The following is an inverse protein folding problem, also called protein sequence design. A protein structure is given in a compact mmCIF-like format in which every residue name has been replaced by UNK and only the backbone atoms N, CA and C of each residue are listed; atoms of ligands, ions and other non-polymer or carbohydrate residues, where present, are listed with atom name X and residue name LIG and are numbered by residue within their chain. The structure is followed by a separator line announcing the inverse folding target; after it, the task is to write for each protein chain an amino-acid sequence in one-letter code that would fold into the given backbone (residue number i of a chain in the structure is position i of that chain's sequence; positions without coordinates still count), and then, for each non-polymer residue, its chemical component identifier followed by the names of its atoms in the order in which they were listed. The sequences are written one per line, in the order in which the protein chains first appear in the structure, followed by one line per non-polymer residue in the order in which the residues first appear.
data_IF_548145906743
#
_entry.id   IF_548145906743
#
_cell.length_a   1.000
_cell.length_b   1.000
_cell.length_c   1.000
_cell.angle_alpha   90.00
_cell.angle_beta   90.00
_cell.angle_gamma   90.00
#
_symmetry.space_group_name_H-M   'P 1'
#
loop_
_entity.id
_entity.type
_entity.pdbx_description
1 polymer ?
#
# COMPACT_ATOMS: atom_id res chain seq x y z
N UNK A 1 45.06 1.30 2.43
CA UNK A 1 44.18 3.13 2.83
C UNK A 1 44.12 2.87 4.19
N UNK A 2 43.41 2.37 5.18
CA UNK A 2 43.48 2.14 6.19
C UNK A 2 44.26 2.37 7.18
N UNK A 3 45.86 1.49 7.10
CA UNK A 3 47.04 1.77 7.55
C UNK A 3 47.64 3.01 7.78
N UNK A 4 47.45 4.15 7.04
CA UNK A 4 47.82 5.09 6.27
C UNK A 4 47.53 6.27 7.36
N UNK A 5 46.09 6.10 7.51
CA UNK A 5 44.82 7.27 8.27
C UNK A 5 45.36 6.93 10.04
N UNK A 6 45.49 5.81 10.37
CA UNK A 6 46.14 5.44 11.48
C UNK A 6 47.36 5.75 11.95
N UNK A 7 48.06 6.59 11.14
CA UNK A 7 49.47 6.82 10.92
C UNK A 7 49.41 8.34 11.08
N UNK A 8 48.46 8.81 10.47
CA UNK A 8 48.06 10.59 10.26
C UNK A 8 47.42 11.01 11.75
N UNK A 9 47.11 10.55 12.25
CA UNK A 9 46.53 10.60 13.85
C UNK A 9 47.38 10.88 14.12
N UNK A 10 48.57 9.92 14.31
CA UNK A 10 49.68 10.38 15.27
C UNK A 10 50.58 11.61 15.00
N UNK A 11 50.74 12.09 13.96
CA UNK A 11 51.27 12.96 13.27
C UNK A 11 50.84 14.20 13.85
N UNK A 12 49.33 14.62 13.74
CA UNK A 12 48.86 15.62 13.59
C UNK A 12 49.09 15.77 15.49
N UNK A 13 48.92 14.74 16.11
CA UNK A 13 49.75 14.88 17.99
C UNK A 13 50.64 15.48 18.47
N UNK A 14 51.87 14.72 17.44
CA UNK A 14 53.04 14.78 17.99
C UNK A 14 53.50 16.53 16.93
N UNK A 15 53.84 17.25 17.37
CA UNK A 15 54.71 18.65 16.61
C UNK A 15 56.30 18.23 15.90
N UNK A 16 56.32 16.87 15.73
CA UNK A 16 57.50 16.29 15.19
C UNK A 16 57.88 16.61 13.80
N UNK A 17 58.57 17.18 13.28
CA UNK A 17 58.91 17.48 11.72
C UNK A 17 57.66 18.42 11.37
N UNK A 18 57.04 18.94 11.86
CA UNK A 18 55.94 20.41 11.60
C UNK A 18 57.31 21.14 11.05
N UNK A 19 56.77 22.08 9.62
CA UNK A 19 57.29 22.47 8.90
C UNK A 19 56.60 24.30 8.59
N UNK A 20 55.46 24.09 9.37
CA UNK A 20 54.39 25.26 9.06
C UNK A 20 53.70 25.68 10.79
N UNK A 21 53.27 26.76 10.91
CA UNK A 21 52.96 27.20 12.18
C UNK A 21 51.19 28.33 11.32
N UNK A 22 50.02 27.34 12.17
CA UNK A 22 48.78 28.37 11.65
C UNK A 22 48.74 28.90 12.97
N UNK A 23 48.94 30.40 13.14
CA UNK A 23 48.16 31.19 14.63
C UNK A 23 46.96 31.75 14.55
N UNK A 24 46.27 31.26 15.17
CA UNK A 24 44.95 31.73 15.25
C UNK A 24 44.55 32.24 16.90
N UNK A 25 44.14 33.65 17.21
CA UNK A 25 44.48 34.18 17.81
C UNK A 25 45.81 34.29 19.34
N UNK A 26 45.58 33.52 20.04
CA UNK A 26 46.60 33.17 20.96
C UNK A 26 46.83 31.60 20.97
N UNK A 27 46.85 30.99 20.20
CA UNK A 27 46.92 29.80 19.88
C UNK A 27 47.65 29.14 18.35
N UNK A 28 48.46 28.25 18.79
CA UNK A 28 49.15 27.83 17.50
C UNK A 28 49.10 26.65 17.22
N UNK A 29 49.04 26.06 16.13
CA UNK A 29 49.04 24.98 15.44
C UNK A 29 49.92 24.70 14.75
N UNK A 30 51.07 23.54 14.86
CA UNK A 30 51.83 23.22 14.51
C UNK A 30 51.48 21.95 13.47
N UNK A 31 51.97 22.55 11.87
CA UNK A 31 50.99 21.31 11.14
C UNK A 31 52.45 21.22 10.06
N UNK A 32 52.15 19.98 9.38
CA UNK A 32 53.11 19.70 7.97
C UNK A 32 52.88 20.30 6.88
N UNK A 33 53.63 21.00 6.68
CA UNK A 33 53.32 21.31 4.62
C UNK A 33 52.73 20.57 3.71
N UNK A 34 53.28 19.51 4.07
CA UNK A 34 53.32 18.40 2.81
C UNK A 34 51.72 17.58 2.69
N UNK A 35 51.24 17.62 3.72
CA UNK A 35 50.08 17.40 4.62
C UNK A 35 48.83 19.02 3.81
N UNK A 36 49.04 19.69 4.45
CA UNK A 36 47.64 20.39 4.05
C UNK A 36 47.49 21.04 2.64
N UNK A 37 49.08 21.66 2.36
CA UNK A 37 49.11 22.07 1.33
C UNK A 37 48.33 21.66 -0.04
N UNK A 38 49.20 20.55 -0.43
CA UNK A 38 48.36 19.72 -1.76
C UNK A 38 46.78 19.68 -1.20
N UNK A 39 45.95 20.00 -0.23
CA UNK A 39 44.75 19.74 -0.08
C UNK A 39 43.96 21.28 -0.07
N UNK A 40 44.74 22.63 0.44
CA UNK A 40 44.66 23.60 0.33
C UNK A 40 45.22 24.64 -0.25
N UNK A 41 44.22 24.66 -1.55
CA UNK A 41 45.18 25.92 -2.44
C UNK A 41 45.81 27.12 -2.17
N UNK A 42 45.00 27.49 -1.02
CA UNK A 42 44.81 28.90 -0.33
C UNK A 42 45.70 28.67 0.63
N UNK A 43 46.10 27.72 1.67
CA UNK A 43 47.27 27.59 2.71
C UNK A 43 48.74 27.40 1.60
N UNK A 44 48.55 26.58 0.67
CA UNK A 44 49.58 26.69 -0.32
C UNK A 44 50.15 28.18 -0.59
N UNK A 45 49.46 29.06 -1.30
CA UNK A 45 49.20 30.27 -1.56
C UNK A 45 50.21 31.07 -0.45
N UNK A 46 49.40 30.90 0.88
CA UNK A 46 50.20 31.35 1.99
C UNK A 46 50.89 31.54 2.35
N UNK A 47 51.72 29.84 2.48
CA UNK A 47 53.04 29.34 2.55
C UNK A 47 53.71 29.81 1.37
N UNK A 48 53.65 29.64 0.03
CA UNK A 48 54.45 30.32 -0.55
C UNK A 48 54.88 32.26 -0.53
N UNK A 49 54.08 32.57 0.12
CA UNK A 49 54.09 33.96 -0.35
C UNK A 49 54.72 34.63 1.87
N UNK A 50 54.41 33.81 2.55
CA UNK A 50 55.06 33.72 3.89
C UNK A 50 56.77 33.00 3.87
N UNK A 51 57.32 32.40 2.69
CA UNK A 51 58.24 31.27 2.62
C UNK A 51 59.20 32.57 2.29
N UNK A 52 59.37 33.31 1.87
CA UNK A 52 60.10 34.90 1.10
C UNK A 52 60.94 35.37 2.02
N UNK A 53 60.92 34.78 2.79
CA UNK A 53 61.85 35.89 4.17
C UNK A 53 62.02 34.92 5.36
N UNK A 54 61.71 34.08 5.58
CA UNK A 54 61.57 33.17 6.87
C UNK A 54 62.04 31.65 7.06
N UNK A 55 62.82 31.23 7.83
CA UNK A 55 63.05 29.55 8.05
C UNK A 55 61.71 28.92 8.43
N UNK A 56 60.85 29.55 8.83
CA UNK A 56 59.65 28.97 9.36
C UNK A 56 58.26 29.51 8.76
N UNK A 57 57.48 28.76 7.81
CA UNK A 57 55.92 29.47 7.48
C UNK A 57 55.10 29.64 8.75
N UNK A 58 54.92 30.88 9.11
CA UNK A 58 53.92 31.40 10.18
C UNK A 58 52.90 32.19 8.99
N UNK A 59 51.66 31.59 9.24
CA UNK A 59 50.22 32.15 8.24
C UNK A 59 49.13 32.66 9.62
N UNK A 60 48.81 34.12 9.50
CA UNK A 60 48.29 34.10 10.73
C UNK A 60 47.05 34.03 10.58
N UNK A 61 45.61 33.91 11.35
CA UNK A 61 44.24 33.87 11.04
C UNK A 61 43.25 34.06 11.50
N UNK A 62 42.59 35.07 11.27
CA UNK A 62 41.73 36.07 12.35
C UNK A 62 40.22 35.82 12.09
N UNK A 63 40.11 34.98 10.97
CA UNK A 63 38.22 34.56 10.63
C UNK A 63 37.76 34.15 11.13
N UNK A 64 38.65 32.83 11.69
CA UNK A 64 38.06 31.80 12.34
C UNK A 64 38.32 31.64 13.54
N UNK A 65 37.83 30.84 14.71
CA UNK A 65 37.85 30.61 16.05
C UNK A 65 39.01 29.45 16.05
N UNK A 66 39.68 28.70 16.89
CA UNK A 66 40.55 28.02 17.15
C UNK A 66 39.83 26.47 17.38
N UNK A 67 38.73 26.54 17.86
CA UNK A 67 37.74 25.09 17.09
C UNK A 67 37.44 24.68 16.37
N UNK A 68 37.19 25.53 15.19
CA UNK A 68 36.77 25.38 13.80
C UNK A 68 38.35 25.24 12.86
N UNK A 69 38.85 26.19 13.42
CA UNK A 69 40.82 25.69 12.40
C UNK A 69 41.05 24.12 12.91
N UNK A 70 40.67 23.71 14.40
CA UNK A 70 41.12 22.26 14.56
C UNK A 70 40.69 21.27 13.95
N UNK A 71 39.02 22.01 13.74
CA UNK A 71 38.07 20.92 13.10
C UNK A 71 38.79 20.65 11.64
N UNK A 72 38.88 22.00 10.72
CA UNK A 72 39.41 21.53 9.59
C UNK A 72 40.79 20.73 9.28
N UNK A 73 41.57 21.36 10.45
CA UNK A 73 43.58 20.24 10.04
C UNK A 73 43.09 18.93 10.82
N UNK A 74 41.73 18.50 11.52
CA UNK A 74 41.52 17.23 11.77
C UNK A 74 40.91 16.54 10.54
N UNK A 75 40.20 17.14 9.40
CA UNK A 75 39.91 17.08 8.42
C UNK A 75 40.96 16.57 7.54
N UNK A 76 41.81 17.42 7.76
CA UNK A 76 43.28 16.85 6.67
C UNK A 76 44.02 15.86 6.93
N UNK A 77 44.47 15.67 8.70
CA UNK A 77 44.51 14.90 8.59
C UNK A 77 44.27 12.89 8.36
N UNK A 78 42.67 13.62 9.07
CA UNK A 78 42.02 12.25 9.34
C UNK A 78 41.08 11.96 7.95
N UNK A 79 40.46 12.41 7.38
CA UNK A 79 39.39 12.50 6.18
C UNK A 79 38.25 12.48 7.25
N UNK A 80 38.05 12.96 8.08
CA UNK A 80 36.75 13.48 9.20
C UNK A 80 37.03 14.17 9.93
N UNK A 81 36.22 15.36 10.61
CA UNK A 81 36.23 15.67 11.71
C UNK A 81 35.33 15.66 12.77
N UNK A 82 35.36 15.56 14.14
CA UNK A 82 34.73 15.79 15.42
C UNK A 82 34.08 16.80 15.87
N UNK A 83 32.71 17.10 15.97
CA UNK A 83 32.42 18.23 17.38
C UNK A 83 32.58 17.77 18.29
N UNK A 84 33.06 18.51 19.24
CA UNK A 84 33.43 17.84 20.87
C UNK A 84 31.80 19.00 21.67
N UNK A 85 30.76 17.44 21.71
CA UNK A 85 29.70 17.99 22.35
C UNK A 85 30.09 18.35 24.08
N UNK A 86 30.07 19.75 24.32
CA UNK A 86 30.53 19.78 25.30
C UNK A 86 30.29 18.81 26.31
N UNK A 87 30.57 18.12 27.34
CA UNK A 87 29.78 17.54 28.00
C UNK A 87 29.34 17.97 29.25
N UNK A 88 28.14 18.46 29.00
CA UNK A 88 27.52 18.54 30.24
C UNK A 88 25.86 18.11 30.08
N UNK A 89 25.77 16.82 30.93
CA UNK A 89 24.91 15.90 31.40
C UNK A 89 24.95 14.81 30.28
N UNK A 90 25.45 13.87 30.70
CA UNK A 90 25.18 12.47 30.06
C UNK A 90 24.34 11.69 29.62
N UNK A 91 24.00 11.23 28.54
CA UNK A 91 23.20 10.46 28.17
C UNK A 91 23.61 9.10 28.47
N UNK A 92 22.08 8.80 29.64
CA UNK A 92 22.89 7.33 29.88
C UNK A 92 22.95 6.58 29.02
N UNK A 93 24.04 5.72 29.14
CA UNK A 93 24.09 4.61 28.44
C UNK A 93 23.85 3.02 28.22
N UNK A 94 23.22 2.81 27.11
CA UNK A 94 22.99 1.34 26.87
C UNK A 94 24.25 1.07 26.87
N UNK A 95 24.18 -0.13 26.77
CA UNK A 95 26.14 -0.73 27.96
C UNK A 95 26.86 -1.20 26.25
N UNK A 96 28.48 -1.38 26.42
CA UNK A 96 28.91 -2.28 26.27
C UNK A 96 30.55 -1.92 26.71
N UNK A 97 30.86 -3.53 26.94
CA UNK A 97 31.48 -3.85 28.09
C UNK A 97 33.35 -3.52 27.69
N UNK A 98 33.71 -2.53 28.80
CA UNK A 98 35.07 -2.79 29.63
C UNK A 98 36.16 -3.45 28.50
N UNK A 99 37.47 -3.11 28.35
CA UNK A 99 38.67 -3.41 28.50
C UNK A 99 39.72 -2.25 28.84
N UNK A 100 40.51 -2.74 30.24
CA UNK A 100 41.50 -1.85 31.10
C UNK A 100 42.44 -1.93 30.41
N UNK A 101 43.59 -0.88 30.82
CA UNK A 101 45.02 -0.19 30.74
C UNK A 101 45.50 0.06 29.64
N UNK A 102 46.22 1.19 29.78
CA UNK A 102 47.34 1.74 29.70
C UNK A 102 47.78 3.52 30.57
N UNK A 103 48.86 3.33 31.43
CA UNK A 103 48.76 4.72 32.31
C UNK A 103 49.23 5.98 31.68
N UNK A 104 49.19 6.44 32.78
CA UNK A 104 49.52 8.03 32.47
C UNK A 104 50.96 8.53 33.19
N UNK A 105 51.90 9.33 31.84
CA UNK A 105 52.62 9.58 31.30
C UNK A 105 52.49 11.15 32.02
N UNK A 106 53.20 11.40 33.26
CA UNK A 106 53.60 12.95 33.78
C UNK A 106 54.08 14.05 32.87
N UNK A 107 53.07 15.07 32.72
CA UNK A 107 53.49 16.69 32.48
C UNK A 107 54.12 17.01 34.20
N UNK A 108 55.17 17.26 33.67
CA UNK A 108 55.87 18.18 34.81
C UNK A 108 56.34 19.54 34.45
N UNK A 109 55.22 21.07 34.62
CA UNK A 109 55.56 21.75 34.45
C UNK A 109 55.40 22.99 35.92
N UNK A 110 56.40 23.14 36.44
CA UNK A 110 56.58 23.75 37.64
C UNK A 110 56.40 25.42 37.25
N UNK A 111 55.27 25.62 38.28
CA UNK A 111 55.18 26.77 38.85
C UNK A 111 54.40 26.80 40.33
N UNK A 112 54.64 27.81 41.28
CA UNK A 112 54.95 27.86 42.61
C UNK A 112 53.99 27.84 43.32
N UNK A 113 53.49 27.51 44.92
CA UNK A 113 52.98 27.58 45.84
C UNK A 113 52.03 28.73 46.17
N UNK A 114 50.99 28.32 47.00
CA UNK A 114 50.51 29.38 48.16
C UNK A 114 49.50 28.70 48.41
N UNK A 115 48.76 28.41 49.88
CA UNK A 115 47.82 27.65 50.61
C UNK A 115 46.38 28.64 50.44
N UNK A 116 45.45 27.69 51.17
CA UNK A 116 44.43 28.10 51.58
C UNK A 116 43.35 28.67 52.72
N UNK A 117 42.39 29.47 53.03
CA UNK A 117 42.07 29.20 54.27
C UNK A 117 40.13 28.13 54.00
N UNK A 118 39.76 27.29 54.16
CA UNK A 118 38.32 26.93 54.45
C UNK A 118 37.43 27.95 55.36
N UNK A 119 35.91 27.84 55.03
CA UNK A 119 34.86 27.66 55.51
C UNK A 119 33.28 27.03 54.85
N UNK A 120 32.71 26.43 55.16
CA UNK A 120 31.49 25.58 54.88
C UNK A 120 31.00 26.67 55.97
N UNK A 121 29.78 26.91 55.82
CA UNK A 121 28.52 25.58 55.78
C UNK A 121 27.06 25.58 55.16
N UNK A 122 26.78 24.59 54.59
CA UNK A 122 25.37 24.29 54.03
C UNK A 122 24.03 25.18 54.39
N UNK A 123 23.19 25.20 53.39
CA UNK A 123 21.75 25.72 53.23
C UNK A 123 21.55 24.84 52.15
N UNK A 124 20.28 24.03 52.90
CA UNK A 124 19.42 22.84 52.55
C UNK A 124 18.08 23.61 52.07
N UNK A 125 17.79 23.51 50.75
CA UNK A 125 16.25 24.21 50.16
C UNK A 125 15.82 23.07 49.07
N UNK A 126 14.79 22.98 49.72
CA UNK A 126 13.73 21.49 48.85
C UNK A 126 13.24 22.08 47.47
N UNK A 127 13.17 21.41 46.53
CA UNK A 127 12.58 21.11 45.01
C UNK A 127 11.56 22.05 44.29
N UNK A 128 11.76 22.03 43.40
CA UNK A 128 11.13 22.95 42.02
C UNK A 128 11.79 22.07 40.39
N UNK A 129 10.96 20.97 40.47
CA UNK A 129 10.16 20.84 39.43
C UNK A 129 11.43 20.44 37.90
N UNK A 130 10.26 19.67 36.85
CA UNK A 130 10.95 19.32 35.83
C UNK A 130 10.69 19.43 34.79
N UNK A 131 11.58 20.10 34.49
CA UNK A 131 11.86 20.59 32.47
C UNK A 131 13.42 20.75 32.01
N UNK A 132 14.19 21.20 33.22
CA UNK A 132 15.59 21.01 32.69
C UNK A 132 16.26 20.38 31.91
N UNK A 133 16.09 19.11 31.79
CA UNK A 133 16.13 18.27 30.57
C UNK A 133 16.25 18.17 29.18
N UNK A 134 14.92 18.94 28.95
CA UNK A 134 14.21 19.32 27.21
C UNK A 134 15.51 20.34 26.90
N UNK A 135 15.97 21.46 27.76
CA UNK A 135 16.55 22.81 27.48
C UNK A 135 17.92 22.24 27.29
N UNK A 136 18.85 21.23 28.39
CA UNK A 136 20.20 21.47 27.92
C UNK A 136 20.23 20.40 26.52
N UNK A 137 19.18 19.32 26.36
CA UNK A 137 19.56 18.64 24.93
C UNK A 137 19.37 19.80 23.85
N UNK A 138 18.72 20.65 23.99
CA UNK A 138 17.94 21.52 22.52
C UNK A 138 19.40 22.62 22.61
N UNK A 139 20.17 22.83 23.82
CA UNK A 139 21.38 23.76 23.21
C UNK A 139 22.71 23.02 22.67
N UNK A 140 22.79 21.57 23.38
CA UNK A 140 23.73 20.67 22.94
C UNK A 140 23.33 20.25 20.91
N UNK A 141 22.38 20.16 20.51
CA UNK A 141 22.24 20.22 19.57
C UNK A 141 22.29 21.18 18.45
N UNK A 142 21.86 22.35 19.05
CA UNK A 142 22.16 23.94 18.38
C UNK A 142 24.04 23.89 18.23
N UNK A 143 24.41 23.56 19.18
CA UNK A 143 26.02 23.69 19.33
C UNK A 143 26.60 23.12 18.20
N UNK A 144 26.37 21.59 17.68
CA UNK A 144 26.76 21.06 16.85
C UNK A 144 26.13 21.40 15.35
N UNK A 145 25.35 22.06 15.11
CA UNK A 145 24.57 22.80 13.73
C UNK A 145 25.87 23.69 13.11
N UNK A 146 25.84 24.55 14.40
CA UNK A 146 26.55 26.01 14.59
C UNK A 146 28.10 25.30 14.09
N UNK A 147 28.47 24.30 14.83
CA UNK A 147 30.12 23.64 14.32
C UNK A 147 29.99 23.24 13.29
N UNK A 148 29.31 22.81 12.30
CA UNK A 148 29.09 21.99 10.84
C UNK A 148 29.08 23.32 10.29
N UNK A 149 28.29 24.11 10.14
CA UNK A 149 27.92 25.61 9.77
C UNK A 149 29.67 26.16 9.74
N UNK A 150 30.12 26.18 10.68
CA UNK A 150 31.39 27.46 10.90
C UNK A 150 32.41 26.21 9.80
N UNK A 151 32.62 24.82 9.95
CA UNK A 151 33.07 23.80 9.34
C UNK A 151 33.29 23.86 7.78
N UNK A 152 31.91 24.28 7.20
CA UNK A 152 31.57 24.60 5.96
C UNK A 152 31.94 25.65 5.34
N UNK A 153 31.74 27.07 6.37
CA UNK A 153 32.53 28.44 5.86
C UNK A 153 34.45 28.23 5.89
N UNK A 154 34.68 27.58 6.63
CA UNK A 154 36.34 27.52 6.74
C UNK A 154 36.78 26.27 5.62
N UNK A 155 35.78 25.40 5.13
CA UNK A 155 35.99 24.48 4.05
C UNK A 155 35.80 25.36 3.14
N UNK A 156 35.01 25.92 2.89
CA UNK A 156 34.65 27.37 1.37
C UNK A 156 35.93 27.91 1.52
N UNK A 157 36.30 28.87 2.44
CA UNK A 157 37.18 29.46 2.62
C UNK A 157 38.46 29.17 2.03
N UNK A 158 39.20 27.71 2.87
CA UNK A 158 40.52 27.08 2.37
C UNK A 158 40.51 26.48 0.89
N UNK A 159 38.97 26.50 0.20
CA UNK A 159 39.26 25.58 -1.16
C UNK A 159 39.39 24.02 -0.39
N UNK A 160 38.45 23.54 0.43
CA UNK A 160 38.54 22.02 0.79
C UNK A 160 36.75 21.42 0.28
N UNK A 161 36.45 21.32 -1.19
CA UNK A 161 35.07 20.95 -1.65
C UNK A 161 34.71 19.55 -0.55
N UNK A 162 36.11 18.61 -0.11
CA UNK A 162 35.25 17.41 0.57
C UNK A 162 34.98 17.60 1.58
N UNK A 163 35.83 18.59 2.48
CA UNK A 163 35.51 18.84 4.02
C UNK A 163 34.08 19.89 3.51
N UNK A 164 33.57 20.91 3.05
CA UNK A 164 32.59 21.49 2.51
C UNK A 164 31.31 20.77 1.84
N UNK A 165 31.09 18.93 1.66
CA UNK A 165 30.53 18.56 1.46
C UNK A 165 30.14 17.47 2.47
N UNK A 166 31.27 17.25 3.16
CA UNK A 166 30.79 16.35 4.65
C UNK A 166 30.16 17.43 5.35
N UNK A 167 30.58 18.75 5.67
CA UNK A 167 30.02 19.37 6.76
C UNK A 167 28.46 19.63 6.33
N UNK A 168 28.23 20.13 4.99
CA UNK A 168 26.69 19.90 4.45
C UNK A 168 25.59 19.21 4.89
N UNK A 169 26.38 17.70 4.77
CA UNK A 169 25.62 16.56 4.82
C UNK A 169 25.33 16.15 6.51
N UNK A 170 26.35 16.41 7.21
CA UNK A 170 26.56 16.59 8.90
C UNK A 170 25.47 17.72 9.19
N UNK A 171 25.89 18.59 8.65
CA UNK A 171 24.49 19.83 8.94
C UNK A 171 23.39 19.25 8.83
N UNK A 172 22.89 18.73 7.47
CA UNK A 172 21.30 18.71 7.22
C UNK A 172 20.99 17.42 8.30
N UNK A 173 22.05 16.63 9.06
CA UNK A 173 21.86 15.34 9.99
C UNK A 173 20.89 15.98 11.61
N UNK A 174 21.23 17.50 11.36
CA UNK A 174 21.22 18.21 12.77
C UNK A 174 19.72 18.56 12.79
N UNK A 175 18.52 17.80 13.50
CA UNK A 175 17.04 17.55 12.97
C UNK A 175 16.46 18.55 13.42
N UNK A 176 16.66 19.80 14.17
CA UNK A 176 16.35 20.96 14.33
C UNK A 176 16.98 22.73 14.57
N UNK A 177 16.93 23.66 14.51
CA UNK A 177 16.88 25.05 14.74
C UNK A 177 16.29 25.35 15.53
N UNK A 178 16.16 25.16 16.84
CA UNK A 178 14.55 25.44 17.23
C UNK A 178 14.47 27.24 17.63
N UNK A 179 15.60 27.54 17.86
CA UNK A 179 15.32 29.07 18.24
C UNK A 179 15.69 30.15 17.30
N UNK A 180 14.99 31.26 17.18
CA UNK A 180 15.13 32.68 16.48
C UNK A 180 16.67 33.08 16.14
N UNK A 181 17.42 33.01 17.66
CA UNK A 181 18.43 33.94 17.62
C UNK A 181 19.78 33.05 17.34
N UNK A 182 19.06 32.08 17.41
CA UNK A 182 20.77 30.72 16.71
C UNK A 182 20.80 30.53 15.40
N UNK A 183 19.19 30.58 14.74
CA UNK A 183 19.32 30.95 13.39
C UNK A 183 20.08 31.78 12.71
N UNK A 184 19.47 32.97 13.38
CA UNK A 184 19.74 34.54 13.05
C UNK A 184 21.91 34.55 13.25
N UNK A 185 22.40 33.89 14.36
CA UNK A 185 23.74 34.02 14.23
C UNK A 185 24.23 33.05 13.21
N UNK A 186 24.04 31.85 13.02
CA UNK A 186 23.97 30.75 12.03
C UNK A 186 24.06 31.67 10.70
N UNK A 187 22.98 32.22 10.36
CA UNK A 187 23.01 33.01 8.95
C UNK A 187 24.03 34.40 8.71
N UNK A 188 24.65 35.08 10.31
CA UNK A 188 25.51 36.05 10.18
C UNK A 188 27.05 35.38 9.91
N UNK A 189 26.81 34.43 10.46
CA UNK A 189 28.55 33.70 10.86
C UNK A 189 29.05 33.18 9.09
N UNK A 190 28.25 32.55 7.96
CA UNK A 190 28.16 31.90 7.05
C UNK A 190 27.97 32.94 5.64
N UNK A 191 28.65 33.47 5.27
CA UNK A 191 28.62 34.06 4.07
C UNK A 191 27.92 33.15 2.96
N UNK A 192 26.59 33.36 2.90
CA UNK A 192 25.96 32.75 1.89
C UNK A 192 26.08 33.01 0.57
N UNK A 193 26.72 32.53 -0.19
CA UNK A 193 26.16 33.03 -1.41
C UNK A 193 24.71 32.83 -2.35
N UNK A 194 24.46 33.17 -3.56
CA UNK A 194 22.57 32.99 -3.45
C UNK A 194 22.74 31.07 -4.22
N UNK A 195 24.08 30.89 -4.49
CA UNK A 195 24.18 28.86 -4.92
C UNK A 195 24.87 28.08 -3.96
N UNK A 196 24.74 28.83 -2.73
CA UNK A 196 25.24 27.79 -1.38
C UNK A 196 24.51 26.78 -1.02
N UNK A 197 24.89 26.03 -1.04
CA UNK A 197 24.10 24.46 -0.77
C UNK A 197 23.33 24.73 0.79
N UNK A 198 24.26 25.32 1.86
CA UNK A 198 23.82 25.52 2.91
C UNK A 198 22.94 26.60 3.36
N UNK A 199 23.02 27.50 2.45
CA UNK A 199 21.78 29.02 2.02
C UNK A 199 20.29 28.00 1.31
N UNK A 200 20.59 27.07 0.50
CA UNK A 200 19.38 26.62 0.16
C UNK A 200 18.53 25.15 1.12
N UNK A 201 19.32 24.95 2.24
CA UNK A 201 19.45 23.94 3.49
C UNK A 201 18.89 24.81 4.72
N UNK A 202 18.95 26.24 4.61
CA UNK A 202 18.71 27.33 5.70
C UNK A 202 17.28 27.70 5.47
N UNK A 203 17.08 27.99 3.82
CA UNK A 203 16.18 28.94 3.49
C UNK A 203 15.01 27.53 3.77
N UNK A 204 15.28 25.99 3.45
CA UNK A 204 14.11 24.80 3.57
C UNK A 204 13.80 25.07 4.88
N UNK A 205 15.05 24.77 5.87
CA UNK A 205 14.22 25.06 7.53
C UNK A 205 13.59 26.22 7.93
N UNK A 206 14.02 27.45 7.53
CA UNK A 206 13.07 28.29 7.61
C UNK A 206 11.72 28.53 7.21
N UNK A 207 11.41 27.73 5.97
CA UNK A 207 9.67 28.05 5.05
C UNK A 207 9.63 26.70 5.57
N UNK A 208 9.69 25.34 6.11
CA UNK A 208 8.85 24.42 5.70
C UNK A 208 8.67 24.21 7.19
N UNK A 209 9.79 24.88 8.48
CA UNK A 209 9.67 24.56 9.97
C UNK A 209 9.23 26.20 10.97
N UNK A 210 9.71 27.03 10.71
CA UNK A 210 9.39 28.00 10.93
C UNK A 210 9.44 29.22 10.50
N UNK A 211 8.55 29.51 9.48
CA UNK A 211 7.97 30.39 8.38
C UNK A 211 7.11 31.27 9.38
N UNK A 212 6.54 30.74 10.42
CA UNK A 212 6.27 32.10 11.62
C UNK A 212 6.66 33.24 12.21
N UNK A 213 8.15 32.80 12.31
CA UNK A 213 9.51 33.89 12.14
C UNK A 213 9.95 34.97 11.21
N UNK A 214 8.98 34.65 10.09
CA UNK A 214 9.30 35.96 9.22
C UNK A 214 8.12 36.72 9.20
N UNK A 215 6.98 36.65 10.44
CA UNK A 215 5.91 37.49 11.16
C UNK A 215 6.29 38.23 12.22
N UNK A 216 7.39 37.65 13.05
CA UNK A 216 8.20 38.45 13.90
C UNK A 216 8.79 39.47 13.49
N UNK A 217 8.36 40.77 13.99
CA UNK A 217 9.40 42.29 13.72
C UNK A 217 10.58 42.10 13.80
N UNK A 218 10.95 42.24 15.05
CA UNK A 218 12.32 41.93 15.44
C UNK A 218 12.86 40.81 14.68
N UNK A 219 12.93 39.93 14.05
CA UNK A 219 13.54 38.71 13.43
C UNK A 219 13.24 39.29 11.92
N UNK A 220 12.15 40.51 11.44
CA UNK A 220 12.13 40.55 10.19
C UNK A 220 13.23 41.91 9.94
N UNK A 221 12.98 42.55 11.01
CA UNK A 221 14.11 43.90 11.24
C UNK A 221 15.53 43.12 11.40
N UNK A 222 15.49 42.07 11.72
CA UNK A 222 16.95 41.71 12.06
C UNK A 222 17.22 41.28 10.77
N UNK A 223 16.80 40.08 9.96
CA UNK A 223 16.91 39.95 8.47
C UNK A 223 17.71 41.39 7.42
N UNK A 224 17.26 42.37 7.84
CA UNK A 224 17.18 43.68 6.52
C UNK A 224 18.56 44.69 7.61
N UNK A 225 18.45 44.90 8.18
CA UNK A 225 19.29 45.72 9.46
C UNK A 225 20.47 45.50 9.65
N UNK A 226 20.51 44.02 9.87
CA UNK A 226 22.26 43.30 10.18
C UNK A 226 22.70 43.16 8.63
N UNK A 227 24.32 43.69 8.97
CA UNK A 227 25.02 44.10 7.79
C UNK A 227 25.03 42.15 6.91
N UNK A 228 25.18 41.27 8.07
CA UNK A 228 25.52 39.55 7.99
C UNK A 228 24.18 39.05 7.56
N UNK A 229 22.95 39.53 7.86
CA UNK A 229 21.87 38.78 7.24
C UNK A 229 20.96 39.22 6.04
N UNK A 230 21.37 40.51 5.17
CA UNK A 230 20.75 41.19 4.44
C UNK A 230 20.47 40.27 3.35
N UNK A 231 22.12 39.72 2.73
CA UNK A 231 22.06 39.22 1.71
C UNK A 231 21.13 37.61 1.99
N UNK A 232 20.83 36.87 2.85
CA UNK A 232 20.02 36.15 3.43
C UNK A 232 18.15 36.31 2.89
N UNK A 233 18.16 37.96 3.78
CA UNK A 233 17.12 38.33 3.66
C UNK A 233 16.57 38.80 2.06
N UNK A 234 17.46 39.22 1.32
CA UNK A 234 16.88 39.13 -0.21
C UNK A 234 17.21 37.98 -0.69
N UNK A 235 17.76 36.53 -0.58
CA UNK A 235 17.65 35.46 -1.06
C UNK A 235 15.77 34.65 -0.14
N UNK A 236 15.46 35.05 0.86
CA UNK A 236 14.08 34.52 1.31
C UNK A 236 13.08 35.62 0.79
N UNK A 237 13.50 36.89 0.32
CA UNK A 237 12.38 37.54 -0.35
C UNK A 237 12.41 37.20 -2.12
N UNK A 238 13.38 37.04 -2.34
CA UNK A 238 13.29 36.43 -3.56
C UNK A 238 12.54 35.10 -3.54
N UNK A 239 12.83 34.12 -2.85
CA UNK A 239 11.88 32.61 -2.78
C UNK A 239 10.87 32.99 -2.96
N UNK A 240 10.35 33.99 -1.44
CA UNK A 240 8.83 34.19 -1.64
C UNK A 240 8.33 34.74 -2.96
N UNK A 241 8.45 35.98 -3.43
CA UNK A 241 8.66 36.06 -4.59
C UNK A 241 8.27 35.48 -5.51
N UNK A 242 9.51 34.40 -5.73
CA UNK A 242 9.18 32.93 -6.56
C UNK A 242 7.95 32.51 -6.79
N UNK A 243 7.95 31.77 -5.63
CA UNK A 243 6.36 31.34 -5.06
C UNK A 243 4.94 31.87 -4.83
N UNK A 244 5.18 33.00 -4.75
CA UNK A 244 4.10 33.69 -4.61
C UNK A 244 3.28 34.31 -6.65
N UNK A 245 4.37 34.63 -7.35
CA UNK A 245 4.53 34.76 -8.73
C UNK A 245 3.96 33.17 -9.11
N UNK A 246 4.55 31.89 -9.14
CA UNK A 246 3.72 30.44 -9.45
C UNK A 246 2.34 30.04 -9.18
N UNK A 247 2.49 30.96 -7.52
CA UNK A 247 0.86 30.66 -7.21
C UNK A 247 0.13 31.52 -7.78
N UNK A 248 0.21 32.73 -8.43
CA UNK A 248 -0.55 33.52 -9.20
C UNK A 248 -0.44 33.09 -10.84
N UNK A 249 0.50 32.28 -10.98
CA UNK A 249 0.49 31.75 -12.41
C UNK A 249 -0.56 30.36 -12.58
N UNK A 250 -0.50 29.61 -11.28
CA UNK A 250 -1.48 28.62 -11.20
C UNK A 250 -2.78 29.21 -11.01
N UNK A 251 -3.28 29.85 -10.23
CA UNK A 251 -4.34 30.80 -9.97
C UNK A 251 -4.84 31.46 -11.37
N UNK A 252 -4.26 32.15 -12.24
CA UNK A 252 -4.34 32.44 -13.40
C UNK A 252 -5.09 31.04 -14.35
N UNK A 253 -4.28 30.18 -14.74
CA UNK A 253 -4.23 29.06 -15.33
C UNK A 253 -6.15 28.55 -15.16
N UNK A 254 -6.08 28.03 -13.75
CA UNK A 254 -7.05 27.80 -13.14
C UNK A 254 -8.23 28.67 -13.43
N UNK A 255 -7.89 30.03 -13.72
CA UNK A 255 -8.82 30.84 -13.84
C UNK A 255 -9.45 31.35 -15.18
N UNK A 256 -8.65 30.53 -15.93
CA UNK A 256 -8.77 30.51 -18.00
C UNK A 256 -9.79 29.60 -17.96
N UNK A 257 -11.16 30.02 -17.53
CA UNK A 257 -12.57 29.53 -17.60
C UNK A 257 -12.35 29.26 -18.77
N UNK A 258 -13.40 27.65 -19.46
CA UNK A 258 -13.00 26.84 -20.32
C UNK A 258 -13.98 28.62 -21.44
N UNK A 259 -13.64 28.90 -22.56
CA UNK A 259 -13.81 29.51 -23.76
C UNK A 259 -15.39 29.41 -24.00
N UNK A 260 -15.61 30.39 -24.17
CA UNK A 260 -17.27 30.08 -24.74
C UNK A 260 -17.09 29.36 -26.22
N UNK A 261 -16.21 29.13 -26.77
CA UNK A 261 -15.96 27.88 -27.36
C UNK A 261 -15.59 26.53 -26.87
N UNK A 262 -15.05 26.21 -26.17
CA UNK A 262 -14.90 24.98 -25.51
C UNK A 262 -15.90 24.38 -24.49
N UNK A 263 -16.55 25.96 -24.19
CA UNK A 263 -18.10 24.96 -23.38
C UNK A 263 -19.32 25.01 -24.85
N UNK A 264 -19.22 25.45 -25.95
CA UNK A 264 -19.86 25.24 -27.16
C UNK A 264 -19.67 23.78 -27.95
N UNK A 265 -18.33 23.53 -27.96
CA UNK A 265 -17.89 22.43 -28.35
C UNK A 265 -18.19 21.35 -27.06
N UNK A 266 -17.96 21.35 -25.96
CA UNK A 266 -18.41 20.65 -25.33
C UNK A 266 -20.36 19.90 -25.18
N UNK A 267 -21.10 20.83 -25.11
CA UNK A 267 -22.22 21.40 -25.53
C UNK A 267 -22.41 20.39 -27.49
N UNK A 268 -22.14 21.08 -28.04
CA UNK A 268 -21.87 20.05 -29.41
C UNK A 268 -21.62 18.45 -29.39
N UNK A 269 -20.91 18.22 -28.26
CA UNK A 269 -20.51 17.08 -28.11
C UNK A 269 -21.68 15.86 -27.25
N UNK A 270 -22.02 16.79 -26.20
CA UNK A 270 -23.16 16.17 -25.53
C UNK A 270 -24.22 16.18 -26.36
N UNK A 271 -24.52 17.14 -26.76
CA UNK A 271 -26.02 17.05 -27.89
C UNK A 271 -25.88 15.66 -29.07
N UNK A 272 -24.30 15.38 -29.80
CA UNK A 272 -24.02 14.34 -30.47
C UNK A 272 -24.46 13.17 -29.63
N UNK A 273 -24.02 13.16 -28.50
CA UNK A 273 -24.03 12.16 -27.77
C UNK A 273 -25.34 11.43 -27.09
N UNK A 274 -26.10 12.43 -27.50
CA UNK A 274 -27.70 12.36 -26.87
C UNK A 274 -28.73 11.69 -28.14
N UNK A 275 -28.31 12.15 -29.18
CA UNK A 275 -28.77 11.74 -30.53
C UNK A 275 -28.48 10.58 -31.06
N UNK A 276 -27.27 9.97 -30.40
CA UNK A 276 -26.72 8.48 -30.36
C UNK A 276 -27.60 7.72 -29.39
N UNK A 277 -27.44 8.11 -28.52
CA UNK A 277 -28.75 7.26 -27.05
C UNK A 277 -29.79 7.29 -27.42
N UNK A 278 -30.42 8.34 -28.02
CA UNK A 278 -31.87 8.27 -28.53
C UNK A 278 -32.31 7.42 -29.51
N UNK A 279 -31.25 7.11 -30.77
CA UNK A 279 -31.22 6.14 -31.99
C UNK A 279 -31.45 4.99 -31.37
N UNK A 280 -30.70 4.37 -30.02
CA UNK A 280 -30.58 3.07 -29.51
C UNK A 280 -31.32 2.99 -28.86
N UNK A 281 -32.00 3.96 -27.73
CA UNK A 281 -33.87 3.46 -27.19
C UNK A 281 -34.56 3.18 -28.52
N UNK A 282 -34.69 3.94 -29.69
CA UNK A 282 -35.68 3.32 -30.73
C UNK A 282 -35.14 1.96 -31.06
N UNK A 283 -33.97 1.75 -31.87
CA UNK A 283 -33.74 0.44 -32.05
C UNK A 283 -34.21 -0.70 -30.84
N UNK A 284 -33.90 -0.56 -29.63
CA UNK A 284 -34.61 -1.55 -28.19
C UNK A 284 -35.79 -1.50 -28.27
N UNK A 285 -36.34 -0.21 -28.47
CA UNK A 285 -37.98 -0.84 -28.77
C UNK A 285 -38.76 -1.31 -30.20
N UNK A 286 -38.04 -1.35 -31.49
CA UNK A 286 -38.08 -2.03 -32.25
C UNK A 286 -37.87 -3.70 -32.00
N UNK A 287 -36.46 -3.75 -31.39
CA UNK A 287 -36.06 -5.04 -31.04
C UNK A 287 -37.76 -6.05 -29.78
N UNK A 288 -38.25 -5.07 -28.75
CA UNK A 288 -38.97 -4.94 -28.11
C UNK A 288 -40.09 -5.84 -28.96
N UNK A 289 -40.85 -5.20 -29.61
CA UNK A 289 -41.63 -5.32 -30.44
C UNK A 289 -42.10 -6.78 -31.28
N UNK A 290 -40.79 -6.40 -31.92
CA UNK A 290 -40.51 -8.24 -32.76
C UNK A 290 -40.41 -8.91 -31.80
N UNK A 291 -39.82 -8.85 -30.40
CA UNK A 291 -39.63 -10.27 -29.69
C UNK A 291 -40.99 -10.59 -28.64
N UNK A 292 -41.77 -9.59 -28.58
CA UNK A 292 -42.93 -9.45 -27.82
C UNK A 292 -44.08 -10.37 -28.85
N UNK A 293 -44.09 -9.84 -30.02
CA UNK A 293 -44.72 -10.68 -31.41
C UNK A 293 -44.50 -12.09 -31.76
N UNK A 294 -43.48 -12.22 -31.02
CA UNK A 294 -42.82 -13.92 -31.35
C UNK A 294 -43.52 -14.67 -30.26
N UNK A 295 -42.98 -14.05 -29.34
CA UNK A 295 -43.89 -14.76 -27.98
C UNK A 295 -45.70 -14.54 -28.33
N UNK A 296 -46.04 -13.55 -28.47
CA UNK A 296 -47.72 -13.60 -29.07
C UNK A 296 -47.78 -15.19 -29.79
N UNK A 297 -47.03 -14.78 -31.30
CA UNK A 297 -47.48 -16.32 -31.75
C UNK A 297 -46.98 -17.88 -31.20
N UNK A 298 -45.98 -17.84 -30.23
CA UNK A 298 -45.46 -19.00 -29.23
C UNK A 298 -46.81 -19.26 -28.42
N UNK A 299 -47.47 -18.49 -27.84
CA UNK A 299 -48.51 -18.14 -26.93
C UNK A 299 -49.65 -18.81 -27.95
N UNK A 300 -49.96 -18.45 -28.90
CA UNK A 300 -51.12 -18.74 -29.71
C UNK A 300 -50.74 -19.99 -30.24
N UNK A 301 -49.49 -20.59 -30.72
CA UNK A 301 -49.51 -22.03 -30.85
C UNK A 301 -49.66 -22.72 -29.62
N UNK A 302 -49.02 -22.65 -28.58
CA UNK A 302 -49.38 -23.31 -27.31
C UNK A 302 -50.75 -23.54 -26.62
N UNK A 303 -51.28 -22.81 -27.29
CA UNK A 303 -53.00 -22.45 -26.93
C UNK A 303 -53.54 -23.78 -27.76
N UNK A 304 -53.10 -23.51 -28.87
CA UNK A 304 -53.60 -24.67 -30.13
C UNK A 304 -53.31 -25.78 -29.63
N UNK A 305 -52.20 -25.77 -29.68
CA UNK A 305 -51.37 -27.74 -29.22
C UNK A 305 -52.30 -27.80 -27.77
N UNK A 306 -52.79 -27.40 -26.57
CA UNK A 306 -53.32 -27.52 -25.27
C UNK A 306 -55.09 -28.09 -26.16
N UNK A 307 -55.40 -27.51 -26.55
CA UNK A 307 -57.23 -27.56 -27.15
C UNK A 307 -56.75 -28.57 -27.74
N UNK A 308 -55.38 -29.28 -29.06
CA UNK A 308 -55.53 -30.58 -29.55
C UNK A 308 -55.42 -31.79 -28.67
N UNK A 309 -54.62 -31.69 -28.04
CA UNK A 309 -54.19 -32.41 -26.40
C UNK A 309 -55.29 -32.54 -25.59
N UNK A 310 -56.15 -31.59 -25.10
CA UNK A 310 -57.57 -32.27 -24.74
C UNK A 310 -58.80 -32.52 -25.38
N UNK A 311 -58.86 -32.74 -26.67
CA UNK A 311 -59.40 -33.47 -27.77
C UNK A 311 -58.68 -34.86 -27.59
N UNK A 312 -57.57 -35.40 -27.92
CA UNK A 312 -56.79 -36.32 -27.77
C UNK A 312 -57.46 -37.09 -26.35
N UNK A 313 -57.43 -36.19 -25.21
CA UNK A 313 -57.87 -37.09 -23.75
C UNK A 313 -59.20 -37.16 -23.93
N UNK A 314 -59.90 -36.66 -24.43
CA UNK A 314 -61.37 -36.93 -24.58
C UNK A 314 -61.77 -38.16 -25.14
N UNK A 315 -60.83 -38.20 -26.66
CA UNK A 315 -60.85 -39.12 -27.37
C UNK A 315 -60.79 -40.36 -26.71
N UNK A 316 -59.23 -40.40 -26.09
CA UNK A 316 -59.09 -41.60 -24.81
C UNK A 316 -60.06 -42.38 -24.02
N UNK A 317 -60.16 -41.09 -22.90
CA UNK A 317 -61.57 -41.18 -22.29
C UNK A 317 -62.48 -42.21 -22.66
N UNK A 318 -63.03 -41.94 -24.09
CA UNK A 318 -64.53 -42.17 -24.63
C UNK A 318 -63.64 -44.12 -25.10
N UNK A 319 -62.50 -44.22 -25.72
CA UNK A 319 -61.74 -45.71 -25.77
C UNK A 319 -62.12 -46.19 -24.49
N UNK A 320 -61.90 -45.83 -23.80
CA UNK A 320 -61.28 -46.61 -22.38
C UNK A 320 -62.74 -47.02 -21.81
N UNK A 321 -64.01 -46.48 -21.84
CA UNK A 321 -65.35 -46.07 -21.85
C UNK A 321 -65.98 -47.79 -22.73
N UNK A 322 -65.36 -47.74 -23.75
CA UNK A 322 -66.18 -47.98 -24.77
C UNK A 322 -64.87 -49.77 -24.60
N UNK A 323 -64.24 -49.65 -24.37
CA UNK A 323 -62.81 -51.13 -23.67
C UNK A 323 -63.32 -52.02 -22.46
N UNK A 324 -64.04 -51.41 -21.49
CA UNK A 324 -64.70 -51.12 -20.23
C UNK A 324 -66.03 -52.13 -20.75
N UNK A 325 -66.95 -51.77 -21.23
CA UNK A 325 -68.22 -52.34 -22.05
C UNK A 325 -67.74 -53.63 -22.57
N UNK A 326 -66.55 -53.57 -23.72
CA UNK A 326 -66.30 -54.86 -24.55
C UNK A 326 -66.11 -56.27 -23.68
N UNK A 327 -65.42 -55.52 -22.17
CA UNK A 327 -64.52 -55.85 -21.28
C UNK A 327 -65.88 -56.63 -20.44
N UNK A 328 -66.84 -55.84 -19.73
CA UNK A 328 -68.19 -56.80 -19.39
C UNK A 328 -68.99 -57.36 -20.12
N UNK A 329 -68.93 -57.34 -21.30
CA UNK A 329 -69.61 -58.40 -22.34
C UNK A 329 -68.86 -59.60 -22.27
N UNK A 330 -67.58 -59.54 -22.58
CA UNK A 330 -66.69 -61.10 -22.50
C UNK A 330 -66.66 -61.30 -21.40
N UNK A 331 -66.85 -60.99 -20.21
CA UNK A 331 -66.69 -61.18 -18.93
C UNK A 331 -68.25 -62.07 -18.45
N UNK A 332 -69.28 -61.44 -18.97
CA UNK A 332 -70.64 -62.14 -18.94
C UNK A 332 -70.53 -63.36 -19.94
N UNK A 333 -70.00 -62.92 -21.42
CA UNK A 333 -70.22 -64.23 -22.22
C UNK A 333 -68.94 -65.06 -21.61
N UNK A 334 -68.06 -65.21 -20.75
CA UNK A 334 -67.41 -66.18 -20.45
C UNK A 334 -67.67 -66.86 -18.58
N UNK A 335 -68.48 -66.16 -18.28
CA UNK A 335 -69.32 -66.23 -16.94
C UNK A 335 -70.84 -66.77 -17.46
N UNK A 336 -71.21 -66.96 -18.74
CA UNK A 336 -72.19 -67.85 -19.15
C UNK A 336 -71.50 -68.97 -19.91
N UNK A 337 -70.44 -69.07 -20.14
CA UNK A 337 -69.81 -70.16 -21.12
C UNK A 337 -69.44 -71.17 -19.81
N UNK A 338 -68.89 -70.45 -18.44
CA UNK A 338 -68.32 -71.14 -17.72
C UNK A 338 -69.52 -72.17 -16.69
N UNK A 339 -70.47 -71.49 -16.76
CA UNK A 339 -72.10 -71.65 -16.25
C UNK A 339 -72.48 -73.28 -17.09
N UNK A 340 -72.21 -72.87 -18.39
CA UNK A 340 -72.58 -73.82 -19.45
C UNK A 340 -71.92 -75.07 -18.90
N UNK A 341 -70.48 -75.38 -18.67
CA UNK A 341 -69.44 -75.97 -18.51
C UNK A 341 -70.00 -76.34 -17.26
N UNK A 342 -69.81 -76.10 -16.26
CA UNK A 342 -70.25 -76.49 -15.10
C UNK A 342 -71.94 -77.76 -14.84
N UNK A 343 -72.17 -76.94 -15.89
CA UNK A 343 -73.60 -78.08 -16.07
C UNK A 343 -72.99 -79.26 -16.37
N UNK A 344 -72.57 -79.15 -17.55
CA UNK A 344 -72.12 -80.45 -18.65
C UNK A 344 -71.07 -81.12 -18.01
N UNK A 345 -70.19 -81.01 -16.75
CA UNK A 345 -69.77 -81.72 -15.81
C UNK A 345 -70.42 -82.10 -15.06
N UNK A 346 -71.36 -81.84 -14.61
CA UNK A 346 -72.60 -82.33 -13.55
C UNK A 346 -72.80 -83.41 -14.30
N UNK A 347 -73.48 -82.97 -15.39
CA UNK A 347 -74.46 -84.33 -16.37
C UNK A 347 -73.22 -85.10 -16.47
N UNK A 348 -72.28 -85.47 -16.83
CA UNK A 348 -71.14 -86.47 -17.16
C UNK A 348 -70.57 -86.99 -15.88
N UNK A 349 -70.65 -86.35 -14.99
CA UNK A 349 -70.37 -86.77 -13.19
C UNK A 349 -71.40 -87.82 -12.99
N UNK A 350 -73.04 -87.23 -12.99
CA UNK A 350 -73.83 -88.04 -12.57
C UNK A 350 -74.40 -89.31 -13.39
N UNK A 351 -73.74 -89.35 -14.79
CA UNK A 351 -74.46 -90.58 -15.32
C UNK A 351 -72.85 -91.02 -16.06
N UNK A 352 -72.29 -91.95 -15.30
CA UNK A 352 -70.96 -93.16 -15.41
C UNK A 352 -71.86 -93.56 -16.01
N UNK A 353 -72.66 -94.09 -16.01
CA UNK A 353 -73.63 -95.51 -16.92
C UNK A 353 -74.39 -95.29 -17.61
N UNK A 354 -74.60 -95.76 -18.80
CA UNK A 354 -75.37 -95.64 -19.74
C UNK A 354 -76.94 -96.60 -19.07
N UNK A 355 -78.24 -96.04 -18.83
CA UNK A 355 -79.43 -96.59 -18.31
C UNK A 355 -79.89 -97.82 -19.47
N UNK A 356 -79.88 -97.40 -20.35
CA UNK A 356 -80.13 -98.55 -21.45
C UNK A 356 -79.32 -99.62 -21.79
N UNK A 357 -78.17 -100.01 -21.29
CA UNK A 357 -77.15 -100.89 -22.25
C UNK A 357 -76.13 -100.89 -20.36
N UNK A 358 -76.45 -100.22 -19.65
CA UNK A 358 -74.93 -100.25 -18.26
C UNK A 358 -73.87 -99.88 -18.92
N UNK A 359 -73.03 -99.38 -19.43
CA UNK A 359 -71.85 -99.57 -20.02
C UNK A 359 -71.36 -97.85 -19.41
N UNK A 360 -70.37 -97.96 -18.49
CA UNK A 360 -69.73 -97.31 -18.25
C UNK A 360 -68.97 -95.73 -19.07
N UNK A 361 -69.04 -95.97 -20.33
CA UNK A 361 -67.63 -95.19 -21.05
C UNK A 361 -68.03 -95.12 -22.52
N UNK A 362 -69.18 -95.30 -22.83
CA UNK A 362 -69.79 -94.56 -24.34
C UNK A 362 -70.80 -93.60 -24.43
N UNK A 363 -70.70 -92.41 -23.51
CA UNK A 363 -71.39 -91.04 -23.76
C UNK A 363 -70.44 -90.67 -24.33
N UNK A 364 -70.86 -89.93 -25.01
CA UNK A 364 -70.53 -88.57 -26.42
C UNK A 364 -71.20 -87.39 -26.20
N UNK A 365 -70.60 -86.24 -25.74
CA UNK A 365 -71.89 -85.25 -25.75
C UNK A 365 -71.52 -84.65 -27.51
N UNK A 366 -72.99 -84.75 -28.06
CA UNK A 366 -73.12 -84.33 -29.30
C UNK A 366 -74.22 -82.75 -29.38
N UNK A 367 -73.93 -82.25 -30.17
CA UNK A 367 -75.13 -81.34 -30.11
C UNK A 367 -76.15 -81.55 -31.46
N UNK A 368 -77.47 -81.48 -30.38
CA UNK A 368 -78.28 -81.65 -31.03
C UNK A 368 -79.21 -80.42 -32.18
N UNK A 369 -78.83 -80.78 -33.77
CA UNK A 369 -79.66 -79.45 -34.52
C UNK A 369 -81.06 -79.35 -34.28
N UNK A 370 -81.88 -79.92 -33.97
CA UNK A 370 -83.05 -80.02 -33.85
C UNK A 370 -84.09 -79.41 -32.52
N UNK A 371 -83.22 -78.84 -32.15
CA UNK A 371 -84.00 -78.17 -30.43
C UNK A 371 -83.27 -77.11 -30.50
N UNK A 372 -84.63 -76.14 -31.27
CA UNK A 372 -84.59 -74.71 -30.86
C UNK A 372 -84.82 -73.96 -30.06
N UNK A 373 -85.05 -74.91 -28.34
CA UNK A 373 -85.76 -74.71 -27.15
C UNK A 373 -84.40 -74.75 -25.92
N UNK A 374 -83.63 -75.11 -26.07
CA UNK A 374 -82.17 -75.55 -25.36
C UNK A 374 -81.05 -74.24 -25.10
N UNK A 375 -80.45 -73.63 -24.16
CA UNK A 375 -79.59 -73.01 -24.66
C UNK A 375 -78.01 -73.28 -24.98
N UNK A 376 -78.02 -74.53 -25.43
CA UNK A 376 -76.37 -75.24 -25.60
C UNK A 376 -76.72 -76.07 -26.70
N UNK A 377 -77.88 -76.95 -27.03
CA UNK A 377 -78.48 -77.68 -28.25
C UNK A 377 -77.07 -78.76 -27.97
N UNK A 378 -76.86 -79.07 -26.49
CA UNK A 378 -76.13 -80.28 -26.12
C UNK A 378 -76.53 -80.97 -25.63
N UNK A 379 -76.18 -82.91 -25.54
CA UNK A 379 -77.10 -83.67 -25.13
C UNK A 379 -75.81 -84.91 -25.22
N UNK A 380 -76.06 -85.68 -24.24
CA UNK A 380 -75.23 -87.19 -24.01
C UNK A 380 -75.94 -88.13 -24.56
N UNK A 381 -74.94 -88.70 -25.77
CA UNK A 381 -75.75 -89.83 -26.68
C UNK A 381 -74.50 -90.82 -26.43
N UNK A 382 -75.22 -92.03 -25.90
CA UNK A 382 -74.76 -93.29 -26.24
C UNK A 382 -74.12 -93.74 -27.04
N UNK A 383 -72.72 -94.38 -27.56
CA UNK A 383 -72.44 -94.39 -28.72
C UNK A 383 -72.75 -95.83 -29.13
N UNK A 384 -73.19 -96.64 -27.87
CA UNK A 384 -73.52 -98.42 -28.23
C UNK A 384 -75.24 -98.24 -28.47
N UNK A 385 -76.01 -97.95 -27.48
CA UNK A 385 -77.44 -98.40 -27.98
C UNK A 385 -77.94 -96.81 -28.79
N UNK A 386 -77.28 -95.84 -28.89
CA UNK A 386 -77.73 -94.70 -29.31
C UNK A 386 -79.20 -93.89 -28.63
N UNK A 387 -78.77 -94.59 -27.56
CA UNK A 387 -79.92 -93.81 -26.34
C UNK A 387 -79.38 -92.16 -26.26
N UNK A 388 -80.55 -91.64 -26.07
CA UNK A 388 -80.47 -90.07 -25.92
C UNK A 388 -80.60 -89.38 -24.63
N UNK A 389 -80.14 -88.83 -23.49
CA UNK A 389 -79.99 -88.15 -22.80
C UNK A 389 -79.86 -86.86 -22.96
N UNK A 390 -80.98 -86.18 -22.39
CA UNK A 390 -81.61 -84.70 -22.32
C UNK A 390 -80.85 -84.36 -20.91
N UNK A 391 -80.17 -83.30 -19.91
CA UNK A 391 -80.15 -82.95 -18.82
C UNK A 391 -81.10 -81.85 -18.67
N UNK A 392 -81.54 -81.80 -17.18
CA UNK A 392 -82.70 -80.87 -17.38
C UNK A 392 -81.44 -79.48 -17.09
N UNK A 393 -81.11 -79.10 -18.68
CA UNK A 393 -80.33 -77.67 -18.27
C UNK A 393 -81.08 -76.64 -18.32
N UNK A 394 -81.12 -76.15 -16.94
CA UNK A 394 -82.02 -75.04 -16.55
C UNK A 394 -80.83 -73.72 -17.07
#
# INVERSE_FOLDING_TARGET
MASFAKNSDNLRVKTKYCDLEIRVDDISFYVHRIIVCPNSEVLAKECDDASKDEMACVVVHTSFNADTMERMLQFLYEGDYIVKETPGLSPSHTGRELIDDEPALKRRCLSQSVPPPSSTPAVKVESQENDEHVINVAMSISSAAMSHAEAYAIAKHYLLPSLRVLALERFKACKSLSYKEEFARLVSIVRLDADDGLLKELLSILFDDHLDWLTDDTFAAALTQSIGLHDFGAAVLATLSGKLFAEREHRREEAKQPTANDLQAELDQENKALAAANDRVLQIEHNARLETGKLQQQLDAALAQAENNNNVANVNRNLLKQRGELLKKETARADKASAIWKQIVKLVNERQDCDGCGSARYLRLVKDDRSTSFPSGSMLKCVRCKQQYYGDLI
#
